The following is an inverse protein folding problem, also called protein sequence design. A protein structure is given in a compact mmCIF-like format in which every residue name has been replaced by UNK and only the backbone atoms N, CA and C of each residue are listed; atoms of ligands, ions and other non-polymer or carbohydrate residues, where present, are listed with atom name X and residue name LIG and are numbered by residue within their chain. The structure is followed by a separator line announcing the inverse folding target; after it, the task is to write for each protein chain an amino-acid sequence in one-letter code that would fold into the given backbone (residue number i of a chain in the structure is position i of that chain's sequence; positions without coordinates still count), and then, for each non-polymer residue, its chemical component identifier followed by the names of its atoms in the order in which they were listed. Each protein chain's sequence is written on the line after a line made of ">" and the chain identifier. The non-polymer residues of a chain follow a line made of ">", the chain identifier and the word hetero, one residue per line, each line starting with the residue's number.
data_IF_340977784809
#
_entry.id   IF_340977784809
#
_cell.length_a   1.000
_cell.length_b   1.000
_cell.length_c   1.000
_cell.angle_alpha   90.00
_cell.angle_beta   90.00
_cell.angle_gamma   90.00
#
_symmetry.space_group_name_H-M   'P 1'
#
loop_
_entity.id
_entity.type
_entity.pdbx_description
1 polymer ?
#
# COMPACT_ATOMS: atom_id res chain seq x y z
N UNK A 1 -4.88 -2.89 -9.19
CA UNK A 1 -4.66 -1.88 -8.09
C UNK A 1 -4.65 -2.39 -6.72
N UNK A 2 -3.83 -1.75 -5.94
CA UNK A 2 -2.65 -2.48 -5.27
C UNK A 2 -3.31 -1.32 -3.52
N UNK A 3 -3.60 -1.95 -2.61
CA UNK A 3 -3.67 -1.49 -1.40
C UNK A 3 -2.25 -1.90 -0.25
N UNK A 4 -2.13 -0.48 -0.07
CA UNK A 4 -0.86 -0.23 0.92
C UNK A 4 -0.83 0.53 1.98
N UNK A 5 -0.99 -0.48 2.95
CA UNK A 5 -1.28 -0.08 4.50
C UNK A 5 0.45 0.61 5.07
N UNK A 6 0.24 1.77 5.57
CA UNK A 6 1.22 2.46 6.35
C UNK A 6 1.32 3.19 7.90
N UNK A 7 1.69 2.76 8.63
CA UNK A 7 1.75 2.75 10.25
C UNK A 7 1.92 4.55 10.71
N UNK A 8 0.68 4.84 10.68
CA UNK A 8 1.31 6.66 11.03
C UNK A 8 0.85 6.95 12.60
N UNK A 9 1.78 7.18 14.07
CA UNK A 9 1.46 7.34 15.11
C UNK A 9 0.51 5.97 15.84
N UNK A 10 1.09 4.94 15.08
CA UNK A 10 0.43 3.60 15.64
C UNK A 10 -0.82 3.36 14.83
N UNK A 11 -1.39 3.97 14.81
CA UNK A 11 -2.50 3.93 13.72
C UNK A 11 -2.28 3.29 12.23
N UNK A 12 -2.82 2.08 11.26
CA UNK A 12 -3.01 2.12 10.16
C UNK A 12 -3.88 2.75 9.49
N UNK A 13 -3.25 3.57 8.31
CA UNK A 13 -3.79 4.19 6.78
C UNK A 13 -3.77 3.61 5.83
N UNK A 14 -4.97 3.10 5.10
CA UNK A 14 -4.87 2.52 3.89
C UNK A 14 -5.07 3.83 2.16
N UNK A 15 -3.94 3.55 1.40
CA UNK A 15 -3.64 4.08 0.61
C UNK A 15 -4.22 3.07 -0.88
N UNK A 16 -5.09 3.07 -1.84
CA UNK A 16 -5.06 2.27 -3.15
C UNK A 16 -4.13 3.11 -4.09
N UNK A 17 -2.98 2.30 -4.54
CA UNK A 17 -2.61 2.89 -5.61
C UNK A 17 -2.39 2.28 -6.91
N UNK A 18 -2.19 2.74 -8.31
CA UNK A 18 -2.84 2.08 -9.54
C UNK A 18 -1.42 1.32 -10.19
N UNK A 19 -0.40 1.72 -9.62
CA UNK A 19 0.64 0.71 -9.95
C UNK A 19 2.03 0.43 -9.03
N UNK A 20 2.82 -0.29 -9.17
CA UNK A 20 4.23 -0.78 -8.30
C UNK A 20 5.23 0.25 -8.30
N UNK A 21 5.56 1.23 -9.52
CA UNK A 21 5.93 2.10 -9.47
C UNK A 21 6.11 3.07 -7.95
N UNK A 22 4.26 3.29 -8.36
CA UNK A 22 3.91 4.54 -7.32
C UNK A 22 4.52 3.81 -5.36
N UNK A 23 4.80 2.54 -5.22
CA UNK A 23 5.01 2.24 -3.99
C UNK A 23 6.59 2.73 -3.34
N UNK A 24 7.11 3.13 -4.02
CA UNK A 24 8.46 3.97 -4.33
C UNK A 24 8.13 5.27 -3.00
N UNK A 25 7.38 5.95 -3.16
CA UNK A 25 6.92 7.20 -2.83
C UNK A 25 6.16 6.64 -1.14
N UNK A 26 6.47 5.46 -0.72
CA UNK A 26 5.22 5.40 0.35
C UNK A 26 6.46 4.53 1.20
N UNK A 27 6.22 4.00 2.69
CA UNK A 27 7.00 3.45 3.58
C UNK A 27 5.96 2.58 4.22
N UNK A 28 5.59 0.99 3.62
CA UNK A 28 4.59 0.94 3.74
C UNK A 28 4.89 -0.63 5.02
N UNK A 29 3.80 -1.00 5.74
CA UNK A 29 3.89 -2.51 6.93
C UNK A 29 3.48 -3.45 6.19
N UNK A 30 2.55 -3.22 5.26
CA UNK A 30 2.03 -4.01 4.42
C UNK A 30 1.30 -3.97 2.78
N UNK A 31 1.39 -4.52 1.83
CA UNK A 31 0.68 -4.37 0.29
C UNK A 31 0.25 -5.18 0.23
N UNK A 32 -1.44 -5.04 0.03
CA UNK A 32 -2.35 -6.36 -0.65
C UNK A 32 -1.59 -6.23 -1.85
N UNK A 33 -1.15 -7.35 -2.79
CA UNK A 33 -1.24 -7.28 -4.22
C UNK A 33 -2.88 -8.15 -4.58
N UNK A 34 -3.43 -7.41 -5.05
CA UNK A 34 -4.83 -8.38 -5.50
C UNK A 34 -4.49 -9.18 -6.30
N UNK A 35 -4.50 -10.70 -6.22
CA UNK A 35 -3.51 -11.86 -7.14
C UNK A 35 -4.56 -11.53 -8.35
N UNK A 36 -4.32 -11.74 -9.74
CA UNK A 36 -4.56 -11.29 -10.93
C UNK A 36 -5.69 -12.66 -11.10
N UNK A 37 -6.90 -12.14 -10.92
CA UNK A 37 -8.15 -13.56 -11.73
C UNK A 37 -8.18 -13.64 -13.05
#
# INVERSE_FOLDING_TARGET
>A
MLNVFSLVNGRLYQEEIASLEELSRFHPVWVDLDSPT
#
